data_IF_533103385359
#
_entry.id   IF_533103385359
#
_cell.length_a   1.000
_cell.length_b   1.000
_cell.length_c   1.000
_cell.angle_alpha   90.00
_cell.angle_beta   90.00
_cell.angle_gamma   90.00
#
_symmetry.space_group_name_H-M   'P 1'
#
loop_
_entity.id
_entity.type
_entity.pdbx_description
1 polymer ?
#
# COMPACT_ATOMS: atom_id res chain seq x y z
N UNK A 1 37.67 -28.26 -52.44
CA UNK A 1 36.83 -26.72 -52.48
C UNK A 1 35.65 -26.49 -51.17
N UNK A 2 35.75 -26.41 -49.99
CA UNK A 2 34.69 -26.65 -48.97
C UNK A 2 34.33 -25.26 -48.36
N UNK A 3 33.50 -24.80 -48.03
CA UNK A 3 32.97 -23.30 -47.66
C UNK A 3 32.68 -23.97 -46.22
N UNK A 4 33.22 -23.14 -45.21
CA UNK A 4 32.29 -22.76 -44.04
C UNK A 4 31.38 -21.95 -44.13
N UNK A 5 30.02 -22.03 -43.40
CA UNK A 5 29.47 -21.15 -43.21
C UNK A 5 29.37 -21.06 -41.57
N UNK A 6 29.40 -19.86 -41.17
CA UNK A 6 30.06 -18.84 -40.13
C UNK A 6 28.31 -19.47 -39.13
N UNK A 7 28.10 -20.08 -38.00
CA UNK A 7 27.41 -20.30 -37.06
C UNK A 7 26.51 -18.77 -36.49
N UNK A 8 25.26 -18.95 -36.99
CA UNK A 8 24.67 -17.47 -36.27
C UNK A 8 24.33 -17.63 -34.93
N UNK A 9 25.15 -17.13 -34.24
CA UNK A 9 24.49 -16.44 -32.47
C UNK A 9 23.19 -15.70 -32.62
N UNK A 10 22.10 -16.64 -32.28
CA UNK A 10 20.72 -15.72 -31.53
C UNK A 10 21.02 -14.67 -30.99
N UNK A 11 21.48 -13.96 -30.49
CA UNK A 11 21.15 -12.93 -29.37
C UNK A 11 19.74 -13.43 -28.65
N UNK A 12 20.04 -13.32 -27.52
CA UNK A 12 18.50 -13.56 -26.66
C UNK A 12 18.36 -12.05 -26.33
N UNK A 13 17.17 -11.46 -26.64
CA UNK A 13 16.32 -10.52 -26.33
C UNK A 13 16.23 -10.89 -24.76
N UNK A 14 16.68 -9.29 -24.13
CA UNK A 14 16.78 -9.11 -22.70
C UNK A 14 15.30 -8.29 -23.11
N UNK A 15 14.46 -8.81 -22.53
CA UNK A 15 13.60 -7.71 -21.88
C UNK A 15 13.66 -6.38 -21.33
N UNK A 16 13.48 -5.48 -22.60
CA UNK A 16 13.85 -4.24 -21.96
C UNK A 16 12.60 -3.84 -21.09
N UNK A 17 13.29 -3.49 -19.94
CA UNK A 17 12.69 -2.81 -18.81
C UNK A 17 12.30 -1.58 -19.30
N UNK A 18 10.29 -1.86 -19.30
CA UNK A 18 10.15 -0.16 -19.55
C UNK A 18 10.65 0.91 -18.46
N UNK A 19 10.88 1.86 -19.31
CA UNK A 19 11.45 3.44 -18.32
C UNK A 19 10.04 3.79 -17.94
N UNK A 20 9.90 3.67 -16.43
CA UNK A 20 9.01 4.29 -15.96
C UNK A 20 9.20 5.69 -16.10
N UNK A 21 7.38 5.97 -17.15
CA UNK A 21 6.60 7.58 -17.44
C UNK A 21 7.46 8.23 -15.91
N UNK A 22 7.63 9.44 -16.15
CA UNK A 22 8.33 10.36 -15.40
C UNK A 22 7.58 10.79 -14.30
N UNK A 23 7.78 10.37 -13.12
CA UNK A 23 6.64 10.83 -11.76
C UNK A 23 5.28 9.48 -11.33
N UNK A 24 5.26 8.65 -12.23
CA UNK A 24 4.07 7.17 -11.88
C UNK A 24 5.06 6.82 -10.77
N UNK A 25 4.19 6.05 -9.80
CA UNK A 25 4.67 5.16 -8.99
C UNK A 25 3.87 3.71 -8.72
N UNK A 26 4.75 2.69 -9.25
CA UNK A 26 3.94 1.47 -9.79
C UNK A 26 3.13 1.03 -8.33
N UNK A 27 2.68 0.22 -8.44
CA UNK A 27 2.21 -0.80 -7.27
C UNK A 27 3.71 -1.44 -7.07
N UNK A 28 4.22 -2.75 -7.30
CA UNK A 28 5.73 -3.19 -7.73
C UNK A 28 6.53 -2.06 -6.30
N UNK A 29 6.83 -1.19 -6.86
CA UNK A 29 7.94 -0.14 -6.22
C UNK A 29 7.05 -0.28 -4.72
N UNK A 30 6.27 0.48 -4.52
CA UNK A 30 5.37 0.55 -3.28
C UNK A 30 5.43 -0.81 -2.77
N UNK A 31 5.65 -1.82 -2.85
CA UNK A 31 5.42 -2.67 -1.89
C UNK A 31 7.22 -3.24 -1.54
N UNK A 32 7.67 -2.77 -2.80
CA UNK A 32 9.39 -3.02 -2.63
C UNK A 32 9.37 -2.35 -1.41
N UNK A 33 9.59 -0.95 -1.67
CA UNK A 33 9.61 0.02 -1.03
C UNK A 33 9.19 -0.31 0.35
N UNK A 34 8.33 -0.42 1.31
CA UNK A 34 7.63 -0.84 2.17
C UNK A 34 8.08 -2.32 2.64
N UNK A 35 8.41 -3.21 1.69
CA UNK A 35 9.10 -4.56 2.68
C UNK A 35 10.26 -4.47 2.59
N UNK A 36 11.03 -3.53 2.31
CA UNK A 36 12.34 -3.09 2.58
C UNK A 36 12.83 -2.77 3.89
N UNK A 37 11.49 -2.03 4.85
CA UNK A 37 11.50 -1.15 5.62
C UNK A 37 11.72 -2.14 6.97
N UNK A 38 12.77 -1.91 7.87
CA UNK A 38 13.22 -2.72 9.70
C UNK A 38 12.11 -3.40 10.04
N UNK A 39 11.96 -4.95 9.94
CA UNK A 39 11.16 -4.86 11.49
C UNK A 39 9.10 -5.46 10.47
N UNK A 40 9.68 -5.10 9.16
CA UNK A 40 7.63 -5.28 8.39
C UNK A 40 7.91 -6.26 8.26
N UNK A 41 6.58 -7.02 8.25
CA UNK A 41 6.33 -8.28 7.43
C UNK A 41 5.43 -8.37 6.87
N UNK A 42 5.35 -8.51 5.45
CA UNK A 42 4.74 -8.24 4.10
C UNK A 42 4.02 -9.74 3.54
N UNK A 43 2.58 -9.28 3.43
CA UNK A 43 1.53 -10.66 3.20
C UNK A 43 0.76 -9.79 1.87
N UNK A 44 1.07 -10.67 0.88
CA UNK A 44 0.16 -10.32 -0.44
C UNK A 44 -0.81 -11.68 -0.46
N UNK A 45 -2.49 -11.00 -0.20
CA UNK A 45 -3.39 -12.01 -0.42
C UNK A 45 -3.22 -13.25 -1.63
N UNK A 46 -3.62 -14.26 -1.58
CA UNK A 46 -3.55 -15.40 -2.26
C UNK A 46 -4.15 -16.76 -2.27
N UNK A 47 -4.39 -17.67 -2.90
CA UNK A 47 -4.98 -19.07 -2.50
C UNK A 47 -3.95 -20.01 -1.71
N UNK A 48 -2.86 -19.74 -2.04
CA UNK A 48 -1.75 -20.12 -1.23
C UNK A 48 -1.76 -20.36 0.34
N UNK A 49 -1.99 -19.14 0.87
CA UNK A 49 -2.16 -18.72 2.23
C UNK A 49 -3.48 -18.37 2.70
N UNK A 50 -4.66 -19.28 1.77
CA UNK A 50 -5.85 -19.38 2.12
C UNK A 50 -6.40 -18.18 2.60
N UNK A 51 -6.68 -16.82 1.50
CA UNK A 51 -6.61 -15.87 1.82
C UNK A 51 -8.67 -15.71 1.10
N UNK A 52 -9.21 -15.17 1.97
CA UNK A 52 -10.36 -15.50 0.80
C UNK A 52 -10.01 -14.70 -0.77
N UNK A 53 -11.11 -15.29 -1.86
CA UNK A 53 -11.06 -14.46 -3.22
C UNK A 53 -10.98 -13.39 -3.28
N UNK A 54 -11.63 -12.51 -2.59
CA UNK A 54 -11.87 -11.60 -3.23
C UNK A 54 -10.83 -10.88 -2.24
N UNK A 55 -9.62 -11.07 -1.68
CA UNK A 55 -8.61 -10.21 -1.18
C UNK A 55 -7.32 -10.44 -1.95
N UNK A 56 -7.52 -11.93 -3.19
CA UNK A 56 -6.34 -12.08 -3.80
C UNK A 56 -5.26 -10.99 -4.58
N UNK A 57 -4.12 -10.49 -4.59
CA UNK A 57 -3.61 -9.59 -4.66
C UNK A 57 -2.90 -8.52 -3.98
N UNK A 58 -4.22 -8.30 -2.90
CA UNK A 58 -4.39 -7.25 -2.11
C UNK A 58 -2.74 -7.65 -1.08
N UNK A 59 -2.10 -6.78 -0.88
CA UNK A 59 -0.86 -6.44 0.26
C UNK A 59 -1.02 -5.46 1.32
N UNK A 60 -0.47 -6.68 2.47
CA UNK A 60 -0.95 -6.12 3.93
C UNK A 60 0.31 -5.66 4.39
N UNK A 61 0.92 -5.24 5.15
CA UNK A 61 2.28 -4.61 5.64
C UNK A 61 2.15 -4.51 7.46
N UNK A 62 2.87 -5.05 8.22
CA UNK A 62 2.72 -5.04 9.82
C UNK A 62 4.16 -4.66 9.71
N UNK A 63 3.91 -4.74 11.19
CA UNK A 63 5.22 -4.41 11.82
C UNK A 63 5.16 -5.39 12.95
N UNK A 64 6.15 -6.65 12.53
CA UNK A 64 6.59 -7.55 13.67
C UNK A 64 7.96 -8.49 13.74
N UNK A 65 8.87 -7.48 13.88
CA UNK A 65 9.73 -7.92 13.82
C UNK A 65 10.37 -8.96 14.62
N UNK A 66 10.04 -9.71 15.54
CA UNK A 66 10.32 -10.63 16.09
C UNK A 66 9.70 -12.34 15.42
N UNK A 67 8.56 -11.48 14.48
CA UNK A 67 7.73 -12.33 13.24
C UNK A 67 6.90 -13.48 14.61
N UNK A 68 6.58 -13.23 15.69
CA UNK A 68 6.28 -13.99 17.01
C UNK A 68 4.52 -13.20 17.32
N UNK A 69 3.89 -12.65 16.37
CA UNK A 69 2.54 -12.04 17.29
C UNK A 69 1.29 -13.22 15.68
N UNK A 70 0.87 -13.73 16.37
CA UNK A 70 -0.38 -14.53 15.82
C UNK A 70 -1.28 -13.65 14.62
N UNK A 71 -1.54 -14.10 13.32
CA UNK A 71 -1.61 -13.50 12.37
C UNK A 71 -3.17 -12.33 12.49
N UNK A 72 -3.93 -13.51 13.09
CA UNK A 72 -5.36 -12.74 13.81
C UNK A 72 -4.89 -11.28 14.55
N UNK A 73 -4.10 -10.80 15.47
CA UNK A 73 -3.52 -10.17 16.26
C UNK A 73 -2.70 -8.94 15.45
N UNK A 74 -1.95 -8.85 14.35
CA UNK A 74 -1.60 -8.34 13.53
C UNK A 74 -2.43 -7.27 13.11
N UNK A 75 -2.59 -5.99 13.46
CA UNK A 75 -3.07 -4.51 12.45
C UNK A 75 -1.84 -3.80 11.90
N UNK A 76 -2.15 -4.06 10.33
CA UNK A 76 -1.38 -3.61 9.30
C UNK A 76 -0.99 -1.51 9.20
N UNK A 77 0.14 -1.20 8.99
CA UNK A 77 0.09 -0.26 9.26
C UNK A 77 -0.03 0.69 7.93
N UNK A 78 0.29 -0.48 6.59
CA UNK A 78 -0.27 0.27 5.22
C UNK A 78 -1.18 -1.07 4.77
N UNK A 79 -1.89 -1.04 3.04
CA UNK A 79 -1.90 -1.81 2.70
C UNK A 79 -2.29 -1.36 1.36
N UNK A 80 -1.87 -1.97 0.19
CA UNK A 80 -1.78 -1.74 -1.42
C UNK A 80 -3.30 -3.13 -1.67
N UNK A 81 -4.40 -2.16 -2.27
CA UNK A 81 -5.35 -3.11 -2.80
C UNK A 81 -5.72 -2.49 -3.90
N UNK A 82 -6.40 -3.66 -4.97
CA UNK A 82 -6.06 -3.91 -5.89
C UNK A 82 -8.13 -4.05 -6.77
N UNK A 83 -8.89 -4.25 -5.92
CA UNK A 83 -9.93 -4.82 -6.26
C UNK A 83 -10.80 -4.15 -5.10
N UNK A 84 -11.90 -3.69 -5.74
CA UNK A 84 -13.37 -3.54 -4.99
C UNK A 84 -13.86 -4.66 -4.09
N UNK A 85 -14.14 -4.35 -2.72
CA UNK A 85 -14.97 -5.03 -2.38
C UNK A 85 -16.41 -5.28 -1.75
N UNK A 86 -17.11 -5.46 -2.90
CA UNK A 86 -18.45 -5.78 -3.52
C UNK A 86 -19.29 -5.53 -2.16
N UNK A 87 -20.32 -4.45 -2.11
CA UNK A 87 -21.01 -4.59 -0.78
C UNK A 87 -20.46 -3.57 0.36
N UNK A 88 -18.98 -3.28 0.14
CA UNK A 88 -18.93 -2.47 1.18
C UNK A 88 -17.22 -1.63 0.88
N UNK A 89 -16.52 -1.87 0.36
CA UNK A 89 -15.68 -1.06 0.00
C UNK A 89 -15.45 -0.85 -1.72
N UNK A 90 -16.09 -0.27 -2.32
CA UNK A 90 -16.48 0.05 -3.72
C UNK A 90 -16.07 1.75 -4.94
N UNK A 91 -16.34 2.78 -3.48
CA UNK A 91 -16.43 3.81 -3.70
C UNK A 91 -14.54 4.19 -5.12
N UNK A 92 -13.78 3.33 -4.85
CA UNK A 92 -12.80 4.09 -5.55
C UNK A 92 -12.31 3.52 -6.74
N UNK A 93 -13.32 2.31 -7.06
CA UNK A 93 -13.44 1.69 -8.40
C UNK A 93 -12.43 1.11 -8.79
N UNK A 94 -11.55 0.26 -7.82
CA UNK A 94 -10.61 -0.48 -8.20
C UNK A 94 -10.57 -1.61 -9.11
N UNK A 95 -11.74 -2.33 -9.66
CA UNK A 95 -11.82 -2.57 -10.77
C UNK A 95 -11.10 -2.07 -12.16
N UNK A 96 -11.44 -0.99 -12.49
CA UNK A 96 -10.35 -0.79 -13.31
C UNK A 96 -8.87 -0.76 -13.40
N UNK A 97 -8.45 -1.23 -14.71
CA UNK A 97 -7.17 -1.29 -15.61
C UNK A 97 -5.95 -0.22 -15.05
N UNK A 98 -5.09 -1.20 -13.92
CA UNK A 98 -3.85 -0.43 -13.77
C UNK A 98 -4.06 0.00 -12.38
N UNK A 99 -5.70 0.29 -11.95
CA UNK A 99 -5.89 1.24 -10.55
C UNK A 99 -5.28 0.53 -9.65
N UNK A 100 -4.97 0.52 -8.52
CA UNK A 100 -4.60 0.23 -7.18
C UNK A 100 -4.48 1.13 -6.46
N UNK A 101 -4.94 1.29 -4.84
CA UNK A 101 -4.98 2.04 -3.61
C UNK A 101 -3.85 1.48 -2.74
N UNK A 102 -3.18 2.26 -2.69
CA UNK A 102 -2.11 2.65 -1.43
C UNK A 102 -2.65 3.47 0.08
N UNK A 103 -3.31 2.60 1.00
CA UNK A 103 -3.64 2.88 2.40
C UNK A 103 -2.77 2.50 3.65
N UNK A 104 -2.97 3.77 4.13
CA UNK A 104 -1.80 4.20 5.04
C UNK A 104 -2.28 4.94 6.55
N UNK A 105 -2.34 4.42 7.55
CA UNK A 105 -2.82 4.44 9.14
C UNK A 105 -1.81 5.95 9.24
N UNK A 106 -2.44 6.79 9.10
CA UNK A 106 -1.70 8.13 9.58
C UNK A 106 -2.25 8.40 11.23
N UNK A 107 -2.92 8.03 11.52
CA UNK A 107 -3.92 7.88 12.80
C UNK A 107 -4.09 9.34 13.34
N UNK A 108 -5.05 9.42 14.46
CA UNK A 108 -5.55 10.90 14.57
C UNK A 108 -4.97 11.99 14.33
N UNK A 109 -3.57 12.45 14.68
CA UNK A 109 -2.99 13.85 14.10
C UNK A 109 -2.65 14.05 12.89
N UNK A 110 -1.89 12.60 12.51
CA UNK A 110 -1.49 12.90 11.31
C UNK A 110 -3.06 13.13 10.21
N UNK A 111 -4.11 12.13 10.45
CA UNK A 111 -5.27 12.75 9.72
C UNK A 111 -5.72 14.33 9.45
N UNK A 112 -5.73 14.50 10.85
CA UNK A 112 -5.87 16.02 10.97
C UNK A 112 -5.39 17.04 10.54
N UNK A 113 -4.26 16.80 10.36
CA UNK A 113 -3.17 17.63 9.91
C UNK A 113 -3.07 17.73 8.26
N UNK A 114 -3.48 16.36 7.56
CA UNK A 114 -3.41 16.21 6.43
C UNK A 114 -4.78 17.17 5.75
N UNK A 115 -5.98 16.64 6.38
CA UNK A 115 -7.36 16.81 5.90
C UNK A 115 -8.19 17.81 6.82
N UNK A 116 -7.31 18.63 7.64
CA UNK A 116 -7.90 20.00 8.07
C UNK A 116 -9.37 19.16 9.62
N UNK A 117 -9.45 18.26 9.63
CA UNK A 117 -10.48 17.86 10.41
C UNK A 117 -10.50 16.28 11.26
N UNK A 118 -11.23 16.21 12.35
CA UNK A 118 -10.56 15.25 13.31
C UNK A 118 -11.50 13.89 12.81
N UNK A 119 -10.27 12.72 12.78
CA UNK A 119 -11.58 11.46 11.91
C UNK A 119 -12.53 11.07 12.34
N UNK A 120 -13.22 11.69 13.35
CA UNK A 120 -14.29 11.00 14.04
C UNK A 120 -15.42 11.70 13.10
N UNK A 121 -15.37 12.93 12.38
CA UNK A 121 -16.26 14.43 11.97
C UNK A 121 -15.74 13.96 10.52
N UNK A 122 -15.22 12.55 10.16
CA UNK A 122 -15.57 12.26 8.53
C UNK A 122 -16.61 12.06 8.01
N UNK A 123 -17.85 11.75 8.50
CA UNK A 123 -18.97 11.59 7.83
C UNK A 123 -19.42 12.86 7.81
N UNK A 124 -18.94 13.81 8.19
CA UNK A 124 -19.90 14.92 7.46
C UNK A 124 -18.94 15.41 6.35
N UNK A 125 -17.70 15.00 6.03
CA UNK A 125 -17.29 15.53 5.11
C UNK A 125 -16.72 14.50 3.95
N UNK A 126 -17.78 13.04 3.97
CA UNK A 126 -17.70 12.48 3.31
C UNK A 126 -18.09 12.95 1.58
N UNK A 127 -19.06 13.74 0.74
CA UNK A 127 -19.51 13.87 -0.15
C UNK A 127 -18.31 14.87 -0.72
N UNK A 128 -17.31 15.77 0.37
CA UNK A 128 -16.23 16.41 -0.32
C UNK A 128 -15.17 15.57 -1.02
N UNK A 129 -15.12 14.62 -1.43
CA UNK A 129 -14.33 13.75 -2.05
C UNK A 129 -14.71 12.75 -3.08
N UNK A 130 -13.80 12.72 -3.99
CA UNK A 130 -13.76 11.95 -5.43
C UNK A 130 -12.58 10.97 -4.77
N UNK A 131 -13.33 9.86 -4.65
CA UNK A 131 -12.32 8.59 -3.80
C UNK A 131 -12.27 7.25 -5.14
N UNK A 132 -12.56 8.20 -6.66
CA UNK A 132 -12.22 7.12 -7.58
C UNK A 132 -10.87 8.08 -8.32
N UNK A 133 -10.30 9.42 -7.88
CA UNK A 133 -9.73 10.38 -7.87
C UNK A 133 -8.17 9.66 -8.09
N UNK A 134 -7.43 9.85 -8.97
CA UNK A 134 -5.85 9.22 -9.40
C UNK A 134 -4.75 10.34 -8.52
N UNK A 135 -4.06 9.95 -8.13
CA UNK A 135 -2.87 11.03 -7.78
C UNK A 135 -3.29 11.66 -6.90
N UNK A 136 -4.46 11.56 -5.69
CA UNK A 136 -4.63 13.16 -4.91
C UNK A 136 -5.07 11.70 -3.39
N UNK A 137 -4.37 13.01 -2.96
CA UNK A 137 -4.64 12.15 -1.17
C UNK A 137 -6.18 12.57 -0.36
N UNK A 138 -6.94 11.38 -0.48
CA UNK A 138 -8.17 11.74 0.15
C UNK A 138 -8.41 10.74 1.50
N UNK A 139 -9.54 11.09 2.04
CA UNK A 139 -9.44 9.97 3.75
C UNK A 139 -10.19 8.56 2.95
N UNK A 140 -9.39 7.64 3.81
CA UNK A 140 -9.81 6.52 3.23
C UNK A 140 -11.50 5.72 3.39
N UNK A 141 -12.11 5.28 1.81
CA UNK A 141 -13.71 5.70 1.84
C UNK A 141 -14.35 4.62 3.11
N UNK A 142 -13.83 3.67 3.67
CA UNK A 142 -13.83 2.76 4.71
C UNK A 142 -13.50 3.54 5.74
N UNK A 143 -12.20 3.31 6.06
CA UNK A 143 -11.22 3.70 7.32
C UNK A 143 -10.69 4.93 7.77
N UNK A 144 -11.66 5.99 7.38
CA UNK A 144 -11.62 7.25 7.61
C UNK A 144 -11.29 7.51 9.47
N UNK A 145 -12.39 7.22 9.93
CA UNK A 145 -13.00 7.00 11.07
C UNK A 145 -11.80 6.61 11.77
N UNK A 146 -10.91 6.13 11.54
CA UNK A 146 -10.03 5.24 11.97
C UNK A 146 -8.69 5.79 11.81
N UNK A 147 -7.99 7.28 11.39
CA UNK A 147 -7.31 7.82 10.66
C UNK A 147 -6.33 7.35 9.64
N UNK A 148 -7.41 6.93 8.65
CA UNK A 148 -6.78 6.20 7.77
C UNK A 148 -6.89 7.26 6.52
N UNK A 149 -5.68 7.42 5.63
CA UNK A 149 -5.75 7.93 4.55
C UNK A 149 -5.50 7.38 3.11
N UNK A 150 -5.70 7.69 1.88
CA UNK A 150 -5.70 6.97 0.81
C UNK A 150 -5.37 7.63 -0.58
N UNK A 151 -4.59 6.88 -1.31
CA UNK A 151 -3.83 7.50 -2.48
C UNK A 151 -4.01 6.39 -3.65
N UNK A 152 -4.95 6.61 -4.85
CA UNK A 152 -4.82 5.76 -6.53
C UNK A 152 -3.34 6.68 -7.14
N UNK A 153 -3.25 5.65 -7.50
CA UNK A 153 -2.32 5.31 -8.58
C UNK A 153 -1.39 6.66 -8.23
N UNK A 154 -0.18 6.54 -6.99
CA UNK A 154 0.66 7.91 -6.65
C UNK A 154 1.55 8.05 -8.32
N UNK A 155 1.71 9.87 -7.97
CA UNK A 155 2.68 10.01 -9.21
C UNK A 155 2.86 10.95 -9.30
N UNK A 156 3.11 12.52 -9.91
CA UNK A 156 4.04 13.71 -9.66
C UNK A 156 3.67 14.31 -8.35
N UNK A 157 1.98 14.29 -8.41
CA UNK A 157 1.44 15.12 -7.14
C UNK A 157 1.78 14.45 -5.77
N UNK A 158 1.94 13.41 -5.57
CA UNK A 158 1.54 12.64 -4.14
C UNK A 158 2.43 11.22 -4.06
N UNK A 159 3.21 11.19 -4.93
CA UNK A 159 4.32 10.14 -4.66
C UNK A 159 5.15 10.61 -3.61
N UNK A 160 6.23 11.43 -3.83
CA UNK A 160 7.05 11.59 -2.32
C UNK A 160 6.20 11.86 -1.17
N UNK A 161 5.03 12.48 -0.99
CA UNK A 161 3.85 12.35 0.08
C UNK A 161 3.67 11.11 0.47
N UNK A 162 3.01 10.33 -0.50
CA UNK A 162 3.23 8.32 -0.18
C UNK A 162 4.18 8.15 0.69
N UNK A 163 5.60 8.54 0.11
CA UNK A 163 6.62 7.63 0.64
C UNK A 163 6.67 8.25 2.33
N UNK A 164 6.50 9.94 2.26
CA UNK A 164 7.18 9.95 3.67
C UNK A 164 5.76 9.59 4.57
N UNK A 165 4.57 9.60 4.43
CA UNK A 165 3.39 8.81 4.95
C UNK A 165 3.67 7.43 5.57
N UNK A 166 4.40 6.60 4.37
CA UNK A 166 4.46 5.28 4.62
C UNK A 166 5.98 4.94 5.71
N UNK A 167 6.55 6.16 5.78
CA UNK A 167 7.59 6.26 6.57
C UNK A 167 7.32 6.42 8.21
N UNK A 168 6.60 7.59 7.85
CA UNK A 168 5.59 7.49 9.44
C UNK A 168 4.97 6.69 10.16
N UNK A 169 4.32 6.12 9.10
CA UNK A 169 3.31 5.00 9.25
C UNK A 169 4.09 3.92 10.05
N UNK A 170 5.04 3.58 9.61
CA UNK A 170 5.78 2.74 9.80
C UNK A 170 6.38 2.91 11.28
N UNK A 171 6.93 4.81 11.78
CA UNK A 171 7.27 4.90 12.79
C UNK A 171 6.48 4.89 13.87
N UNK A 172 5.01 4.88 13.51
CA UNK A 172 4.32 4.81 14.03
C UNK A 172 4.03 3.19 14.91
N UNK A 173 3.76 2.57 14.13
CA UNK A 173 4.03 1.22 14.31
C UNK A 173 4.68 0.36 15.05
N UNK A 174 6.27 0.96 15.25
CA UNK A 174 7.15 0.60 15.49
C UNK A 174 6.90 1.10 17.09
N UNK A 175 6.18 2.70 17.22
CA UNK A 175 6.30 3.15 18.99
C UNK A 175 5.15 2.64 19.31
N UNK A 176 4.06 1.40 18.82
CA UNK A 176 2.96 1.28 19.07
C UNK A 176 3.46 -0.25 20.14
N UNK A 177 4.52 -0.93 19.35
CA UNK A 177 5.22 -1.79 19.91
C UNK A 177 5.59 -1.83 20.80
N UNK A 178 6.88 -0.52 20.54
CA UNK A 178 7.43 -0.77 21.97
C UNK A 178 6.60 -0.44 23.18
N UNK A 179 5.78 0.56 23.22
CA UNK A 179 4.87 0.60 24.26
C UNK A 179 4.27 -0.59 24.54
N UNK A 180 3.70 -1.61 23.76
CA UNK A 180 3.13 -2.85 24.09
C UNK A 180 3.92 -3.85 24.94
N UNK A 181 5.39 -3.67 24.53
CA UNK A 181 6.42 -4.80 25.39
C UNK A 181 6.45 -3.90 26.90
N UNK A 182 6.50 -3.04 26.76
CA UNK A 182 6.93 -1.80 28.17
C UNK A 182 5.46 -2.33 28.78
N UNK A 183 4.22 -2.01 28.75
CA UNK A 183 3.37 -2.58 29.32
C UNK A 183 3.14 -3.81 30.00
N UNK A 184 3.91 -4.70 29.30
CA UNK A 184 3.74 -6.32 29.51
C UNK A 184 5.37 -6.45 30.62
N UNK A 185 5.97 -5.64 30.61
CA UNK A 185 6.95 -5.88 31.91
C UNK A 185 6.73 -5.19 33.27
N UNK A 186 5.24 -4.84 33.23
CA UNK A 186 4.73 -3.81 34.76
C UNK A 186 4.06 -4.18 34.86
#
# INVERSE_FOLDING_TARGET
MHQDQPSHFRAQEYGTKRKSDHGSVTETEIIEYVSGQPGVVTVTASKENSAPESAWGDTFFFYDPDRNRPENQRLPFATVVVHDYVGWDTESQLDRDGIFRVNIAVGRSGFEQLLGYPPAQHQAHHEEFDYAATDVLIPHPTYASQGWVSVLNPAERTSVQVRQLLDDAHALAVRRHERRLDARQT
#
